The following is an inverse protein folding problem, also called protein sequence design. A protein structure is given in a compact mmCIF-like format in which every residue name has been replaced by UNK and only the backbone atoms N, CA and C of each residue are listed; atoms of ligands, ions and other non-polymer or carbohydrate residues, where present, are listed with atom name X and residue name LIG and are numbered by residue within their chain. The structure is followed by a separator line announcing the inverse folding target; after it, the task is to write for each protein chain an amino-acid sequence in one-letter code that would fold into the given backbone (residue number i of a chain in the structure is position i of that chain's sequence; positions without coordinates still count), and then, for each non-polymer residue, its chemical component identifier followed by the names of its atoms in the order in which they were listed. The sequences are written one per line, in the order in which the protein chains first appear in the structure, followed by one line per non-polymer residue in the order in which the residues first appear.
data_IF_329327641475
#
_entry.id   IF_329327641475
#
_cell.length_a   1.000
_cell.length_b   1.000
_cell.length_c   1.000
_cell.angle_alpha   90.00
_cell.angle_beta   90.00
_cell.angle_gamma   90.00
#
_symmetry.space_group_name_H-M   'P 1'
#
loop_
_entity.id
_entity.type
_entity.pdbx_description
1 polymer ?
#
# COMPACT_ATOMS: atom_id res chain seq x y z
N UNK A 1 -2.49 -9.47 -47.64
CA UNK A 1 -1.05 -9.47 -46.35
C UNK A 1 -1.78 -10.12 -45.12
N UNK A 2 -0.88 -11.07 -45.10
CA UNK A 2 -1.02 -11.63 -43.69
C UNK A 2 -1.37 -10.63 -42.51
N UNK A 3 -2.35 -10.89 -41.79
CA UNK A 3 -2.58 -10.13 -40.62
C UNK A 3 -1.48 -10.99 -39.57
N UNK A 4 -0.34 -10.31 -38.94
CA UNK A 4 0.39 -11.31 -37.27
C UNK A 4 -0.58 -10.96 -36.22
N UNK A 5 -0.88 -12.41 -35.99
CA UNK A 5 -1.49 -12.24 -34.77
C UNK A 5 -0.43 -11.77 -33.52
N UNK A 6 -0.85 -10.84 -32.69
CA UNK A 6 0.06 -10.68 -31.92
C UNK A 6 0.39 -11.46 -30.74
N UNK A 7 1.31 -11.84 -30.84
CA UNK A 7 2.62 -12.87 -29.95
C UNK A 7 1.57 -12.87 -28.86
N UNK A 8 0.84 -13.58 -28.39
CA UNK A 8 0.62 -13.84 -26.84
C UNK A 8 1.66 -13.80 -25.95
N UNK A 9 1.80 -12.64 -25.42
CA UNK A 9 2.87 -12.53 -24.31
C UNK A 9 2.59 -13.68 -23.01
N UNK A 10 3.26 -14.82 -22.62
CA UNK A 10 3.13 -15.67 -21.43
C UNK A 10 4.01 -14.99 -20.91
N UNK A 11 3.21 -14.07 -19.72
CA UNK A 11 3.94 -12.59 -18.88
C UNK A 11 4.45 -14.17 -17.57
N UNK A 12 5.33 -14.06 -17.32
CA UNK A 12 5.58 -14.86 -15.47
C UNK A 12 4.67 -14.36 -14.96
N UNK A 13 4.08 -15.26 -13.77
CA UNK A 13 3.41 -14.62 -12.95
C UNK A 13 4.07 -14.38 -12.02
N UNK A 14 5.29 -14.71 -11.89
CA UNK A 14 6.55 -14.29 -10.71
C UNK A 14 7.49 -12.86 -11.14
N UNK A 15 7.15 -12.13 -12.82
CA UNK A 15 7.87 -11.39 -13.14
C UNK A 15 7.95 -9.94 -12.09
N UNK A 16 7.02 -10.25 -10.84
CA UNK A 16 7.74 -8.76 -9.80
C UNK A 16 8.55 -8.61 -9.94
N UNK A 17 9.45 -9.83 -9.26
CA UNK A 17 10.61 -9.63 -8.34
C UNK A 17 11.83 -9.69 -9.11
N UNK A 18 11.31 -9.31 -10.82
CA UNK A 18 12.73 -9.59 -11.92
C UNK A 18 12.06 -8.27 -12.85
N UNK A 19 10.52 -7.50 -12.07
CA UNK A 19 10.13 -6.13 -12.39
C UNK A 19 11.74 -5.39 -12.62
N UNK A 20 11.88 -4.52 -13.76
CA UNK A 20 13.15 -2.94 -13.80
C UNK A 20 12.61 -2.17 -12.60
N UNK A 21 13.41 -1.79 -11.94
CA UNK A 21 13.11 -1.28 -10.34
C UNK A 21 12.34 0.13 -10.61
N UNK A 22 13.05 0.98 -11.92
CA UNK A 22 12.08 2.02 -12.15
C UNK A 22 11.08 2.19 -12.44
N UNK A 23 10.18 1.22 -12.90
CA UNK A 23 8.79 0.64 -13.26
C UNK A 23 7.87 0.30 -11.86
N UNK A 24 9.09 -0.41 -11.21
CA UNK A 24 8.51 -0.89 -10.04
C UNK A 24 8.05 0.47 -8.87
N UNK A 25 9.19 1.19 -8.64
CA UNK A 25 8.96 2.47 -8.20
C UNK A 25 8.13 3.72 -8.93
N UNK A 26 8.12 3.49 -9.82
CA UNK A 26 7.12 4.62 -10.52
C UNK A 26 5.49 3.90 -10.60
N UNK A 27 5.18 2.40 -10.11
CA UNK A 27 3.98 1.99 -9.70
C UNK A 27 3.93 2.49 -8.02
N UNK A 28 4.46 2.19 -7.34
CA UNK A 28 4.57 2.30 -5.86
C UNK A 28 4.18 3.55 -5.65
N UNK A 29 4.84 4.71 -6.45
CA UNK A 29 4.69 6.16 -6.38
C UNK A 29 3.30 6.40 -6.48
N UNK A 30 2.73 5.66 -7.45
CA UNK A 30 1.10 6.36 -8.26
C UNK A 30 0.44 5.87 -6.78
N UNK A 31 0.92 4.58 -6.17
CA UNK A 31 -0.26 4.17 -5.24
C UNK A 31 0.18 4.96 -4.11
N UNK A 32 1.12 5.29 -3.94
CA UNK A 32 1.32 6.21 -2.68
C UNK A 32 0.29 7.51 -2.84
N UNK A 33 1.07 8.06 -3.95
CA UNK A 33 -0.25 9.47 -4.31
C UNK A 33 -1.88 8.87 -4.70
N UNK A 34 -2.80 8.40 -4.98
CA UNK A 34 -3.61 7.80 -5.13
C UNK A 34 -3.89 7.55 -3.61
N UNK A 35 -3.52 6.86 -2.56
CA UNK A 35 -3.98 6.80 -0.91
C UNK A 35 -3.93 8.14 -0.34
N UNK A 36 -2.72 8.85 -1.14
CA UNK A 36 -2.97 10.46 -0.42
C UNK A 36 -4.35 11.31 -1.00
N UNK A 37 -4.81 10.71 -2.27
CA UNK A 37 -6.03 11.67 -2.52
C UNK A 37 -7.07 11.09 -2.38
N UNK A 38 -6.98 9.59 -2.13
CA UNK A 38 -8.22 8.91 -1.62
C UNK A 38 -8.43 8.75 0.41
N UNK A 39 -8.59 10.10 0.66
CA UNK A 39 -8.71 10.36 2.41
C UNK A 39 -10.00 9.67 2.88
N UNK A 40 -11.13 9.23 1.94
CA UNK A 40 -12.03 8.41 2.38
C UNK A 40 -11.68 7.06 2.42
N UNK A 41 -10.30 6.71 2.06
CA UNK A 41 -10.03 5.36 2.47
C UNK A 41 -9.25 5.09 3.57
N UNK A 42 -9.73 5.09 4.75
CA UNK A 42 -9.54 4.95 6.27
C UNK A 42 -8.73 3.73 6.22
N UNK A 43 -7.19 3.66 6.86
CA UNK A 43 -6.27 3.00 7.27
C UNK A 43 -7.08 1.68 8.03
N UNK A 44 -7.75 2.16 8.52
CA UNK A 44 -9.08 0.43 9.36
C UNK A 44 -9.79 -0.15 8.56
N UNK A 45 -10.22 0.40 7.44
CA UNK A 45 -11.00 -0.39 5.99
C UNK A 45 -10.01 -0.76 5.42
N UNK A 46 -8.93 -0.30 5.31
CA UNK A 46 -7.44 -0.92 4.36
C UNK A 46 -7.64 -2.53 4.83
N UNK A 47 -6.79 -2.08 6.01
CA UNK A 47 -6.99 -3.29 6.99
C UNK A 47 -8.06 -4.09 7.36
N UNK A 48 -8.87 -4.03 7.33
CA UNK A 48 -9.97 -4.94 7.28
C UNK A 48 -10.44 -5.58 5.85
N UNK A 49 -10.10 -4.96 4.96
CA UNK A 49 -10.23 -5.41 3.41
C UNK A 49 -9.07 -6.74 2.86
N UNK A 50 -7.94 -5.76 3.05
CA UNK A 50 -6.92 -6.70 2.50
C UNK A 50 -5.38 -6.43 3.47
N UNK A 51 -5.36 -6.53 4.71
CA UNK A 51 -4.78 -6.43 5.85
C UNK A 51 -3.07 -5.89 5.84
N UNK A 52 -3.33 -5.05 4.60
CA UNK A 52 -1.80 -3.75 4.96
C UNK A 52 -2.64 -2.27 4.89
N UNK A 53 -2.52 -1.40 4.98
CA UNK A 53 -2.63 -0.07 5.17
C UNK A 53 -1.67 0.85 4.52
N UNK A 54 -1.78 2.64 4.92
CA UNK A 54 -0.76 3.34 4.41
C UNK A 54 0.38 2.99 5.11
N UNK A 55 0.28 2.72 7.10
CA UNK A 55 1.32 2.73 7.69
C UNK A 55 2.09 1.17 7.50
N UNK A 56 1.24 0.39 6.94
CA UNK A 56 2.48 -0.57 6.45
C UNK A 56 2.95 -0.45 5.34
N UNK A 57 2.84 0.62 4.52
CA UNK A 57 3.67 0.78 3.37
C UNK A 57 4.93 1.67 3.61
N UNK A 58 4.52 2.72 4.39
CA UNK A 58 6.28 3.39 5.73
C UNK A 58 6.69 2.25 6.53
N UNK A 59 6.33 1.30 6.82
CA UNK A 59 6.95 0.12 7.41
C UNK A 59 7.55 -0.57 6.31
N UNK A 60 7.42 -0.73 5.12
CA UNK A 60 7.78 -0.95 4.17
C UNK A 60 9.46 -0.62 3.32
N UNK A 61 9.18 0.92 3.25
CA UNK A 61 10.20 1.54 3.00
C UNK A 61 11.32 1.55 3.81
N UNK A 62 10.79 1.75 5.19
CA UNK A 62 11.99 1.58 6.12
C UNK A 62 12.79 0.25 6.22
N UNK A 63 12.04 -1.37 5.71
CA UNK A 63 12.64 -2.02 5.92
C UNK A 63 13.47 -2.29 4.19
N UNK A 64 13.09 -1.74 3.30
CA UNK A 64 13.89 -1.15 2.09
C UNK A 64 14.76 -0.26 1.92
N UNK A 65 15.58 -0.08 3.12
CA UNK A 65 16.49 1.01 3.46
C UNK A 65 16.08 2.64 3.51
N UNK A 66 15.02 2.98 3.73
CA UNK A 66 14.62 4.39 3.86
C UNK A 66 15.42 5.04 4.95
N UNK A 67 16.13 5.97 5.23
CA UNK A 67 17.07 6.43 6.17
C UNK A 67 16.85 7.16 7.12
N UNK A 68 15.24 7.68 7.24
CA UNK A 68 14.62 8.02 8.29
C UNK A 68 13.87 7.41 8.79
N UNK A 69 13.11 8.01 10.45
CA UNK A 69 12.65 7.12 11.19
C UNK A 69 11.21 6.61 10.88
N UNK A 70 10.36 6.45 11.22
CA UNK A 70 8.66 5.72 11.59
C UNK A 70 8.03 7.15 11.52
N UNK A 71 8.22 7.70 11.99
CA UNK A 71 7.52 9.21 11.82
C UNK A 71 7.78 9.93 10.31
N UNK A 72 9.25 10.13 10.39
CA UNK A 72 9.76 10.34 9.11
C UNK A 72 8.42 9.47 7.39
N UNK A 73 8.79 8.09 7.77
CA UNK A 73 8.16 7.36 6.75
C UNK A 73 6.57 7.63 6.67
N UNK A 74 6.07 7.64 7.79
CA UNK A 74 4.32 8.01 7.77
C UNK A 74 4.14 9.76 6.95
N UNK A 75 5.13 10.34 7.27
CA UNK A 75 4.78 12.00 6.83
C UNK A 75 5.45 11.32 5.23
N UNK A 76 6.07 11.00 4.55
CA UNK A 76 6.34 10.44 3.39
C UNK A 76 5.07 10.08 2.51
N UNK A 77 4.67 8.87 3.16
CA UNK A 77 3.22 7.97 2.63
C UNK A 77 2.02 8.72 3.17
N UNK A 78 1.89 9.23 3.69
CA UNK A 78 0.46 10.37 4.39
C UNK A 78 0.26 11.15 3.24
N UNK A 79 1.36 12.08 2.75
CA UNK A 79 1.46 13.44 2.33
C UNK A 79 1.56 14.33 2.72
N UNK A 80 1.61 14.23 4.62
CA UNK A 80 1.19 15.12 5.31
C UNK A 80 1.77 15.11 6.96
N UNK A 81 2.33 16.09 7.45
CA UNK A 81 2.82 15.59 9.39
C UNK A 81 1.14 14.72 10.01
N UNK A 82 1.86 14.06 10.76
CA UNK A 82 1.05 12.99 11.24
C UNK A 82 -0.25 13.44 12.18
N UNK A 83 0.62 15.01 12.51
CA UNK A 83 -0.67 15.53 13.68
C UNK A 83 -1.72 16.37 12.70
N UNK A 84 -1.34 16.96 11.31
CA UNK A 84 -2.73 17.26 10.54
C UNK A 84 -3.33 16.46 10.34
N UNK A 85 -2.64 14.75 9.85
CA UNK A 85 -3.21 13.90 9.64
C UNK A 85 -4.70 13.56 10.09
N UNK A 86 -4.22 13.31 11.30
CA UNK A 86 -5.25 12.98 12.32
C UNK A 86 -5.95 14.10 13.06
N UNK A 87 -5.92 15.74 12.62
CA UNK A 87 -6.71 16.74 12.67
C UNK A 87 -7.54 16.57 11.75
N UNK A 88 -7.03 16.22 10.58
CA UNK A 88 -8.02 16.51 9.07
C UNK A 88 -8.75 15.10 8.84
N UNK A 89 -8.42 13.92 9.05
CA UNK A 89 -8.87 12.96 8.57
C UNK A 89 -8.96 11.39 9.12
N UNK A 90 -8.71 11.49 10.56
CA UNK A 90 -8.63 10.34 11.43
C UNK A 90 -10.45 10.45 12.01
N UNK A 91 -10.96 9.03 11.69
CA UNK A 91 -12.49 9.03 12.48
C UNK A 91 -11.71 7.72 13.28
N UNK A 92 -12.98 7.50 14.63
CA UNK A 92 -12.90 6.42 15.24
C UNK A 92 -13.31 5.25 14.56
N UNK A 93 -12.48 4.38 14.76
CA UNK A 93 -12.92 3.21 14.46
C UNK A 93 -14.04 2.41 15.16
N UNK A 94 -15.16 1.77 14.41
CA UNK A 94 -16.47 1.35 14.84
C UNK A 94 -15.64 -0.43 14.95
N UNK A 95 -16.65 -0.87 16.50
CA UNK A 95 -16.05 -2.33 17.07
C UNK A 95 -16.41 -3.19 15.28
N UNK A 96 -17.06 -2.78 14.29
CA UNK A 96 -17.26 -3.60 13.47
C UNK A 96 -16.05 -3.74 12.10
N UNK A 97 -15.58 -2.49 12.37
CA UNK A 97 -14.09 -2.14 11.75
C UNK A 97 -13.20 -3.06 12.22
N UNK A 98 -12.94 -3.21 13.82
CA UNK A 98 -11.88 -3.74 14.46
C UNK A 98 -11.86 -5.35 14.18
N UNK A 99 -13.33 -5.52 14.45
CA UNK A 99 -13.53 -7.03 14.43
C UNK A 99 -12.97 -7.77 12.15
N UNK A 100 -13.39 -7.01 11.48
CA UNK A 100 -13.03 -7.14 10.15
C UNK A 100 -11.40 -6.40 10.14
N UNK A 101 -10.52 -6.30 10.59
CA UNK A 101 -9.04 -5.99 10.87
C UNK A 101 -8.38 -6.97 11.48
N UNK A 102 -8.99 -7.66 12.93
CA UNK A 102 -8.83 -8.98 13.27
C UNK A 102 -8.55 -10.13 12.04
N UNK A 103 -9.25 -10.24 11.98
CA UNK A 103 -10.34 -11.14 10.97
C UNK A 103 -8.92 -11.37 9.55
N UNK A 104 -9.10 -9.81 9.34
CA UNK A 104 -8.13 -9.98 8.04
C UNK A 104 -6.54 -10.22 8.39
N UNK A 105 -5.76 -9.51 9.81
CA UNK A 105 -4.59 -10.00 9.98
C UNK A 105 -4.78 -11.57 10.23
N UNK A 106 -5.29 -12.40 10.47
CA UNK A 106 -5.27 -13.69 11.37
C UNK A 106 -4.62 -14.05 9.12
N UNK A 107 -5.66 -13.96 8.28
CA UNK A 107 -5.12 -14.29 7.21
C UNK A 107 -3.61 -14.04 6.15
N UNK A 108 -2.93 -13.00 7.21
CA UNK A 108 -1.74 -12.42 6.76
C UNK A 108 -1.05 -13.47 7.43
N UNK A 109 -1.38 -14.23 8.38
CA UNK A 109 -0.50 -15.22 9.24
C UNK A 109 -0.45 -16.37 8.37
N UNK A 110 0.52 -16.45 7.51
CA UNK A 110 1.08 -17.53 6.14
C UNK A 110 1.63 -17.15 5.29
N UNK A 111 1.44 -15.76 5.10
CA UNK A 111 2.23 -14.67 4.13
C UNK A 111 3.27 -14.43 4.55
N UNK A 112 4.27 -14.69 4.37
CA UNK A 112 5.60 -13.80 4.56
C UNK A 112 5.70 -12.10 4.48
#
# INVERSE_FOLDING_TARGET
MPFQNPRKITVDTNAIDTLPDSVAAAAFRRLVKHLQHRHDAQNIDLMGLSGFCRNCLADWIIEGGFAGDKAAAREVIHGLPAAEWKARYQTEATPEQLARMEESLKKNAGHP
#
